data_IF_703007971787
#
_entry.id   IF_703007971787
#
_cell.length_a   1.000
_cell.length_b   1.000
_cell.length_c   1.000
_cell.angle_alpha   90.00
_cell.angle_beta   90.00
_cell.angle_gamma   90.00
#
_symmetry.space_group_name_H-M   'P 1'
#
loop_
_entity.id
_entity.type
_entity.pdbx_description
1 polymer ?
#
# COMPACT_ATOMS: atom_id res chain seq x y z
N UNK A 1 4.00 1.05 22.11
CA UNK A 1 5.68 0.07 22.13
C UNK A 1 5.16 -0.97 20.93
N UNK A 2 4.85 -1.82 21.46
CA UNK A 2 4.79 -2.90 20.57
C UNK A 2 4.19 -3.08 19.22
N UNK A 3 2.72 -1.93 19.06
CA UNK A 3 2.42 -1.88 18.23
C UNK A 3 3.24 -1.21 16.79
N UNK A 4 4.21 -0.27 17.51
CA UNK A 4 4.88 0.52 16.45
C UNK A 4 5.99 -0.61 16.22
N UNK A 5 6.24 -1.43 16.98
CA UNK A 5 7.81 -2.21 16.66
C UNK A 5 7.33 -3.47 15.43
N UNK A 6 5.60 -3.88 15.61
CA UNK A 6 4.87 -4.86 14.74
C UNK A 6 4.49 -3.90 13.18
N UNK A 7 4.40 -3.18 13.26
CA UNK A 7 3.82 -2.52 12.68
C UNK A 7 4.97 -2.75 11.05
N UNK A 8 6.45 -1.97 11.15
CA UNK A 8 6.98 -2.38 9.94
C UNK A 8 7.25 -3.78 9.48
N UNK A 9 7.13 -4.66 10.73
CA UNK A 9 7.48 -6.32 10.18
C UNK A 9 6.33 -6.60 9.50
N UNK A 10 5.07 -6.12 9.52
CA UNK A 10 3.69 -6.84 8.61
C UNK A 10 3.72 -5.84 7.67
N UNK A 11 4.42 -5.22 7.36
CA UNK A 11 4.01 -3.87 6.23
C UNK A 11 4.73 -4.60 4.63
N UNK A 12 5.79 -4.92 5.21
CA UNK A 12 6.47 -5.93 4.13
C UNK A 12 5.62 -6.40 3.07
N UNK A 13 4.88 -7.68 3.82
CA UNK A 13 3.51 -8.24 2.82
C UNK A 13 2.60 -7.70 2.10
N UNK A 14 1.78 -6.73 2.28
CA UNK A 14 1.20 -6.19 1.62
C UNK A 14 2.12 -5.51 0.63
N UNK A 15 2.84 -4.58 1.28
CA UNK A 15 3.78 -3.76 0.14
C UNK A 15 4.40 -4.56 -0.68
N UNK A 16 4.96 -5.99 -0.70
CA UNK A 16 5.38 -6.65 -1.54
C UNK A 16 4.32 -7.05 -2.32
N UNK A 17 3.35 -7.68 -1.83
CA UNK A 17 2.00 -7.84 -2.86
C UNK A 17 1.27 -7.14 -3.47
N UNK A 18 1.19 -5.98 -3.43
CA UNK A 18 0.69 -4.95 -3.90
C UNK A 18 1.81 -4.10 -5.11
N UNK A 19 3.00 -4.31 -4.94
CA UNK A 19 3.55 -3.67 -5.87
C UNK A 19 4.20 -4.56 -7.13
N UNK A 20 4.28 -6.13 -6.57
CA UNK A 20 4.26 -6.92 -7.20
C UNK A 20 2.97 -6.80 -8.33
N UNK A 21 2.13 -6.97 -7.28
CA UNK A 21 0.23 -7.45 -8.24
C UNK A 21 0.45 -6.09 -9.29
N UNK A 22 0.37 -4.80 -9.34
CA UNK A 22 0.40 -3.89 -9.85
C UNK A 22 1.61 -4.14 -11.13
N UNK A 23 2.57 -4.41 -10.82
CA UNK A 23 3.56 -4.96 -12.00
C UNK A 23 3.51 -5.87 -12.78
N UNK A 24 2.86 -7.17 -12.51
CA UNK A 24 2.41 -8.30 -13.14
C UNK A 24 0.86 -7.96 -13.75
N UNK A 25 -0.01 -7.11 -13.16
CA UNK A 25 -1.42 -6.71 -14.06
C UNK A 25 -0.84 -6.37 -15.08
N UNK A 26 -0.23 -4.71 -15.04
CA UNK A 26 0.73 -3.97 -16.02
C UNK A 26 1.08 -5.06 -17.13
N UNK A 27 2.10 -5.48 -16.53
CA UNK A 27 2.58 -6.38 -17.75
C UNK A 27 2.19 -7.62 -18.30
N UNK A 28 1.05 -7.90 -17.67
CA UNK A 28 0.62 -9.15 -18.09
C UNK A 28 -0.67 -8.74 -19.45
N UNK A 29 -1.17 -7.41 -18.85
CA UNK A 29 -2.14 -6.68 -19.82
C UNK A 29 -1.09 -6.49 -21.46
N UNK A 30 -0.15 -5.33 -21.08
CA UNK A 30 0.47 -4.92 -22.03
C UNK A 30 1.22 -6.32 -23.02
N UNK A 31 1.22 -7.61 -22.39
CA UNK A 31 2.21 -8.69 -23.04
C UNK A 31 1.00 -9.77 -23.41
N UNK A 32 -0.10 -9.79 -23.05
CA UNK A 32 -1.50 -10.20 -23.55
C UNK A 32 -1.00 -11.99 -22.82
N UNK A 33 -0.25 -11.69 -21.81
CA UNK A 33 0.02 -12.91 -21.04
C UNK A 33 -1.15 -13.41 -19.68
N UNK A 34 -2.08 -14.15 -19.63
CA UNK A 34 -3.15 -14.20 -18.76
C UNK A 34 -2.82 -14.55 -17.53
N UNK A 35 -1.49 -15.38 -17.88
CA UNK A 35 -1.09 -16.56 -16.30
C UNK A 35 -0.31 -15.27 -15.50
N UNK A 36 0.37 -14.30 -15.93
CA UNK A 36 0.97 -13.05 -15.27
C UNK A 36 0.03 -12.09 -14.84
N UNK A 37 -1.11 -11.77 -15.56
CA UNK A 37 -2.14 -10.96 -15.26
C UNK A 37 -3.17 -11.90 -14.25
N UNK A 38 -3.13 -12.66 -14.53
CA UNK A 38 -3.83 -13.40 -12.77
C UNK A 38 -2.94 -13.80 -11.62
N UNK A 39 -2.05 -13.38 -11.91
CA UNK A 39 -0.86 -13.68 -10.67
C UNK A 39 -1.09 -12.31 -10.27
N UNK A 40 -1.07 -11.50 -10.68
CA UNK A 40 -0.99 -9.96 -10.36
C UNK A 40 -2.47 -10.05 -10.05
N UNK A 41 -3.88 -10.05 -10.31
CA UNK A 41 -4.74 -9.62 -10.11
C UNK A 41 -5.08 -10.47 -8.68
N UNK A 42 -4.29 -11.88 -8.35
CA UNK A 42 -4.46 -12.28 -6.85
C UNK A 42 -3.69 -11.69 -5.81
N UNK A 43 -2.29 -11.28 -6.03
CA UNK A 43 -1.53 -10.28 -5.52
C UNK A 43 -2.06 -8.85 -5.16
N UNK A 44 -2.75 -7.81 -5.82
CA UNK A 44 -3.30 -7.13 -5.98
C UNK A 44 -4.30 -7.04 -4.66
N UNK A 45 -5.19 -8.31 -5.09
CA UNK A 45 -6.84 -8.55 -4.19
C UNK A 45 -6.39 -9.03 -2.61
N UNK A 46 -5.23 -9.81 -2.41
CA UNK A 46 -4.76 -10.41 -1.66
C UNK A 46 -4.16 -9.50 -0.73
N UNK A 47 -3.14 -8.55 -1.36
CA UNK A 47 -2.44 -7.31 -0.44
C UNK A 47 -3.48 -6.24 0.00
N UNK A 48 -3.96 -6.13 -0.85
CA UNK A 48 -5.74 -5.00 -0.42
C UNK A 48 -6.24 -5.66 0.81
N UNK A 49 -6.52 -6.93 1.03
CA UNK A 49 -7.05 -7.62 2.38
C UNK A 49 -5.96 -7.61 3.08
N UNK A 50 -4.24 -8.08 3.05
CA UNK A 50 -3.80 -7.74 4.07
C UNK A 50 -3.52 -6.10 4.44
N UNK A 51 -3.77 -5.36 3.38
CA UNK A 51 -3.50 -3.65 3.87
C UNK A 51 -4.34 -2.98 5.28
N UNK A 52 -5.54 -3.87 5.37
CA UNK A 52 -6.75 -3.40 6.30
C UNK A 52 -5.70 -3.84 7.99
N UNK A 53 -5.54 -5.33 8.06
CA UNK A 53 -4.61 -5.42 9.59
C UNK A 53 -3.28 -4.65 9.73
N UNK A 54 -2.55 -4.21 8.62
CA UNK A 54 -1.94 -3.71 8.97
C UNK A 54 -1.82 -1.63 8.69
N UNK A 55 -2.95 -1.27 9.07
CA UNK A 55 -3.30 0.13 9.11
C UNK A 55 -3.99 0.31 10.35
N UNK A 56 -4.54 -0.96 10.86
CA UNK A 56 -4.93 -1.04 12.31
C UNK A 56 -4.01 -0.81 13.25
N UNK A 57 -2.74 -2.04 12.83
CA UNK A 57 -1.37 -1.61 13.65
C UNK A 57 -0.47 -0.67 13.74
N UNK A 58 -0.63 0.33 12.33
CA UNK A 58 0.06 1.21 12.21
C UNK A 58 -0.75 2.24 13.01
N UNK A 59 -1.94 2.09 12.66
CA UNK A 59 -2.87 2.98 13.58
C UNK A 59 -2.76 3.41 15.54
N UNK A 60 -2.94 2.16 15.75
CA UNK A 60 -2.37 1.84 17.41
C UNK A 60 -0.57 1.92 17.74
N UNK A 61 -0.16 1.84 16.85
CA UNK A 61 1.29 2.45 16.83
C UNK A 61 1.96 3.59 16.65
N UNK A 62 1.25 4.55 15.97
CA UNK A 62 0.96 6.04 16.02
C UNK A 62 0.80 6.66 17.21
N UNK A 63 -0.51 5.67 18.08
CA UNK A 63 -1.21 6.33 19.16
C UNK A 63 -0.41 6.20 20.34
N UNK A 64 0.57 5.33 20.14
CA UNK A 64 1.69 4.75 21.24
C UNK A 64 3.18 5.33 21.31
N UNK A 65 2.97 6.22 20.40
CA UNK A 65 4.65 7.20 20.17
C UNK A 65 4.29 8.59 20.89
N UNK A 66 5.65 8.54 21.64
CA UNK A 66 5.72 9.56 22.39
C UNK A 66 6.57 10.70 21.63
N UNK A 67 6.66 11.85 22.01
CA UNK A 67 7.92 13.55 21.33
C UNK A 67 8.11 13.00 19.75
N UNK A 68 7.00 13.09 18.98
CA UNK A 68 6.65 13.22 17.82
C UNK A 68 6.74 14.09 17.06
N UNK A 69 7.47 15.35 17.81
CA UNK A 69 7.87 16.71 17.01
C UNK A 69 8.98 17.00 15.99
N UNK A 70 10.20 16.08 16.32
CA UNK A 70 10.81 15.65 14.82
C UNK A 70 10.68 14.87 14.04
N UNK A 71 9.71 14.35 14.15
CA UNK A 71 9.30 13.58 12.60
C UNK A 71 8.03 14.13 12.28
N UNK A 72 7.26 14.52 12.81
CA UNK A 72 5.79 15.22 12.59
C UNK A 72 5.38 15.05 11.34
N UNK A 73 6.50 15.87 10.42
CA UNK A 73 6.49 15.87 8.80
C UNK A 73 6.39 14.45 8.09
N UNK A 74 7.35 13.60 8.54
CA UNK A 74 7.45 12.50 8.15
C UNK A 74 6.35 11.34 7.90
N UNK A 75 6.03 11.76 9.16
CA UNK A 75 4.75 11.01 9.76
C UNK A 75 3.47 11.52 9.55
N UNK A 76 3.11 12.33 9.10
CA UNK A 76 1.92 13.22 8.65
C UNK A 76 2.11 13.02 7.08
N UNK A 77 2.99 13.19 6.17
CA UNK A 77 3.30 12.82 5.17
C UNK A 77 3.12 10.93 4.79
N UNK A 78 3.65 10.24 5.86
CA UNK A 78 3.22 8.91 5.72
C UNK A 78 1.61 8.27 5.81
N UNK A 79 1.32 9.38 6.65
CA UNK A 79 0.37 9.00 6.93
C UNK A 79 -0.83 8.98 5.57
N UNK A 80 -0.86 10.44 5.25
CA UNK A 80 -1.38 10.70 3.86
C UNK A 80 -1.28 9.88 2.72
N UNK A 81 -0.44 9.66 2.40
CA UNK A 81 0.25 8.24 1.27
C UNK A 81 -0.27 7.20 2.05
N UNK A 82 -0.55 6.74 3.05
CA UNK A 82 -1.26 5.09 3.56
C UNK A 82 -2.75 5.75 2.97
N UNK A 83 -3.41 6.81 3.63
CA UNK A 83 -4.61 6.63 3.77
C UNK A 83 -5.01 6.88 2.08
N UNK A 84 -4.19 7.55 1.69
CA UNK A 84 -4.60 7.54 -0.14
C UNK A 84 -4.25 6.58 -1.15
N UNK A 85 -3.01 5.46 -0.51
CA UNK A 85 -2.95 4.39 -1.12
C UNK A 85 -4.46 3.21 -0.88
N UNK A 86 -4.90 3.19 0.23
CA UNK A 86 -5.71 2.51 1.22
C UNK A 86 -7.17 3.02 0.35
N UNK A 87 -7.14 4.44 -0.44
CA UNK A 87 -8.53 5.09 -0.74
C UNK A 87 -8.42 4.49 -2.17
N UNK A 88 -7.02 4.51 -3.01
CA UNK A 88 -6.67 4.26 -4.01
C UNK A 88 -7.43 3.24 -4.49
N UNK A 89 -6.26 1.88 -3.84
CA UNK A 89 -6.93 0.43 -4.14
C UNK A 89 -7.86 -0.04 -4.09
N UNK A 90 -9.12 0.75 -2.80
CA UNK A 90 -10.11 0.17 -2.15
C UNK A 90 -11.22 0.81 -3.65
N UNK A 91 -10.78 2.04 -4.37
CA UNK A 91 -11.34 2.19 -5.70
C UNK A 91 -11.52 1.60 -6.94
N UNK A 92 -9.92 1.01 -6.97
CA UNK A 92 -9.41 -0.39 -7.86
C UNK A 92 -10.56 -1.50 -7.43
N UNK A 93 -10.65 -1.53 -6.34
CA UNK A 93 -11.13 -2.57 -5.93
C UNK A 93 -13.10 -2.44 -6.40
N UNK A 94 -13.48 -1.66 -6.16
CA UNK A 94 -15.09 -1.12 -6.39
C UNK A 94 -15.05 -1.18 -7.84
N UNK A 95 -14.22 -0.15 -8.86
CA UNK A 95 -14.32 -0.72 -10.05
C UNK A 95 -14.41 -1.99 -10.68
N UNK A 96 -13.58 -2.86 -10.56
CA UNK A 96 -13.34 -4.13 -10.77
C UNK A 96 -14.76 -4.80 -10.63
N UNK A 97 -14.89 -4.47 -9.42
CA UNK A 97 -16.01 -5.52 -9.24
C UNK A 97 -17.40 -4.96 -9.61
N UNK A 98 -18.37 -3.32 -9.59
CA UNK A 98 -19.20 -2.91 -10.08
C UNK A 98 -19.10 -2.57 -11.68
N UNK A 99 -17.76 -1.91 -12.07
CA UNK A 99 -18.12 -1.16 -13.36
C UNK A 99 -17.69 -2.44 -14.89
N UNK A 100 -18.60 -2.66 -15.20
CA UNK A 100 -18.60 -3.83 -16.39
C UNK A 100 -17.95 -3.33 -17.80
N UNK A 101 -17.95 -2.33 -17.91
CA UNK A 101 -17.45 -1.32 -19.17
C UNK A 101 -15.86 -1.72 -20.17
N UNK A 102 -15.97 -1.76 -21.03
CA UNK A 102 -14.64 -2.03 -21.79
C UNK A 102 -13.85 -0.75 -20.80
N UNK A 103 -13.98 0.21 -20.95
CA UNK A 103 -13.01 1.36 -20.90
C UNK A 103 -12.62 1.29 -19.19
N UNK A 104 -13.54 0.29 -18.29
CA UNK A 104 -13.11 0.58 -16.89
C UNK A 104 -12.06 -0.24 -16.43
N UNK A 105 -12.05 -1.63 -17.16
CA UNK A 105 -10.32 -2.59 -17.61
C UNK A 105 -8.98 -1.27 -17.85
N UNK A 106 -8.89 -0.11 -18.67
CA UNK A 106 -7.74 0.58 -18.76
C UNK A 106 -7.75 1.37 -17.34
N UNK A 107 -9.31 1.91 -16.72
CA UNK A 107 -8.90 3.03 -15.82
C UNK A 107 -8.54 2.04 -14.89
N UNK A 108 -8.82 0.85 -14.64
CA UNK A 108 -8.44 -0.02 -13.15
C UNK A 108 -6.94 0.23 -13.53
N UNK A 109 -6.30 -0.50 -14.93
CA UNK A 109 -4.82 -0.26 -14.77
C UNK A 109 -4.33 0.66 -14.46
N UNK A 110 -4.98 2.68 -14.50
CA UNK A 110 -4.21 3.49 -14.16
C UNK A 110 -4.24 3.53 -12.62
N UNK A 111 -5.96 3.80 -12.17
CA UNK A 111 -5.84 3.27 -10.82
C UNK A 111 -4.61 2.54 -9.80
N UNK A 112 -4.36 1.69 -10.48
CA UNK A 112 -3.68 0.58 -9.62
C UNK A 112 -1.70 0.97 -9.70
N UNK A 113 -1.86 1.40 -10.78
CA UNK A 113 -0.36 1.90 -11.61
C UNK A 113 -0.35 3.21 -10.22
N UNK A 114 -1.09 4.27 -10.14
CA UNK A 114 -1.20 5.34 -9.32
C UNK A 114 -0.97 4.49 -8.21
N UNK A 115 -1.69 3.91 -7.43
CA UNK A 115 -1.82 2.95 -6.41
C UNK A 115 -0.22 2.70 -5.79
N UNK A 116 0.25 2.26 -6.95
CA UNK A 116 2.11 1.37 -6.79
C UNK A 116 2.85 2.66 -6.45
N UNK A 117 2.30 3.61 -6.95
CA UNK A 117 3.57 4.68 -6.60
C UNK A 117 2.79 5.47 -5.46
N UNK A 118 1.98 5.39 -5.02
CA UNK A 118 1.36 6.04 -3.52
C UNK A 118 1.94 5.23 -2.66
N UNK A 119 2.05 3.48 -2.49
CA UNK A 119 2.91 2.42 -1.81
C UNK A 119 4.28 2.95 -1.45
N UNK A 120 4.59 2.96 -2.67
CA UNK A 120 6.47 3.40 -2.72
C UNK A 120 6.50 4.34 -1.78
N UNK A 121 5.67 5.48 -2.03
CA UNK A 121 6.13 6.88 -1.48
C UNK A 121 5.51 6.64 0.17
N UNK A 122 4.41 5.94 0.30
CA UNK A 122 4.14 5.31 1.74
C UNK A 122 5.60 4.80 2.53
N UNK A 123 5.97 4.03 1.53
CA UNK A 123 7.19 3.18 2.25
C UNK A 123 8.38 3.70 2.43
N UNK A 124 8.62 4.86 1.44
CA UNK A 124 9.71 5.41 1.57
C UNK A 124 10.11 6.64 2.87
N UNK A 125 8.54 7.21 3.38
CA UNK A 125 8.21 7.99 4.42
C UNK A 125 8.59 6.95 6.15
N UNK A 126 7.93 5.71 5.27
CA UNK A 126 7.67 4.87 6.63
C UNK A 126 9.53 4.51 7.00
N UNK A 127 9.99 4.02 5.67
CA UNK A 127 11.34 3.76 6.29
C UNK A 127 12.26 5.13 6.65
N UNK A 128 12.29 6.42 6.14
CA UNK A 128 12.70 7.17 6.85
C UNK A 128 12.69 7.47 8.91
N UNK A 129 11.47 7.50 8.77
CA UNK A 129 10.49 6.94 10.19
C UNK A 129 12.00 5.92 11.19
N UNK A 130 11.96 4.84 10.44
CA UNK A 130 12.91 4.10 11.13
C UNK A 130 14.27 4.22 11.06
N UNK A 131 14.60 4.81 9.58
CA UNK A 131 16.12 4.63 9.84
C UNK A 131 17.15 6.19 10.13
N UNK A 132 16.12 7.43 9.87
CA UNK A 132 17.01 8.25 10.23
C UNK A 132 15.99 9.15 11.89
N UNK A 133 14.72 8.32 11.89
CA UNK A 133 14.80 9.05 13.92
C UNK A 133 14.19 7.84 14.64
N UNK A 134 14.46 6.49 14.17
CA UNK A 134 14.68 5.42 15.50
C UNK A 134 13.04 4.96 15.76
N UNK A 135 12.12 5.38 14.70
CA UNK A 135 10.53 5.24 15.61
C UNK A 135 10.44 3.75 15.82
N UNK A 136 11.32 3.00 16.06
CA UNK A 136 10.49 0.87 16.02
C UNK A 136 12.14 0.47 16.87
N UNK A 137 12.67 1.36 17.15
CA UNK A 137 14.38 1.06 17.51
C UNK A 137 14.11 0.95 18.87
N UNK A 138 13.63 1.87 19.49
CA UNK A 138 13.77 1.94 20.82
C UNK A 138 12.15 1.87 21.68
#
# INVERSE_FOLDING_TARGET
MIFAKLHPMLVHFPVGLLVSGVVFEIYGALRKDEVVETAGRFNTRFGFWCLLPVLGVGFLGMLSLQNTEKFKDFLGSHLQFAFLSAAIFTSAMLISRYLKKPWARILYLLIIAVGGVAILTTGYFGGEMVHRFGVSTH
#
